data_IF_931997153558
#
_entry.id   IF_931997153558
#
_cell.length_a   1.000
_cell.length_b   1.000
_cell.length_c   1.000
_cell.angle_alpha   90.00
_cell.angle_beta   90.00
_cell.angle_gamma   90.00
#
_symmetry.space_group_name_H-M   'P 1'
#
loop_
_entity.id
_entity.type
_entity.pdbx_description
1 polymer ?
#
# COMPACT_ATOMS: atom_id res chain seq x y z
N UNK A 1 -56.38 21.50 -28.35
CA UNK A 1 -57.54 21.63 -28.66
C UNK A 1 -58.18 20.82 -27.28
N UNK A 2 -58.59 22.02 -26.10
CA UNK A 2 -60.02 22.19 -25.84
C UNK A 2 -60.74 21.61 -24.95
N UNK A 3 -60.96 22.03 -23.90
CA UNK A 3 -61.56 22.60 -23.26
C UNK A 3 -63.46 22.02 -22.82
N UNK A 4 -63.60 21.87 -21.55
CA UNK A 4 -64.65 22.35 -20.86
C UNK A 4 -66.00 21.18 -21.14
N UNK A 5 -66.71 21.07 -20.31
CA UNK A 5 -67.74 21.92 -19.94
C UNK A 5 -68.57 21.39 -19.04
N UNK A 6 -68.41 22.40 -17.89
CA UNK A 6 -69.83 22.65 -16.82
C UNK A 6 -70.78 21.12 -15.73
N UNK A 7 -71.28 21.51 -14.74
CA UNK A 7 -71.71 22.41 -14.22
C UNK A 7 -72.50 21.97 -12.97
N UNK A 8 -72.43 23.02 -11.93
CA UNK A 8 -73.30 22.83 -10.49
C UNK A 8 -74.37 21.73 -10.19
N UNK A 9 -74.64 21.72 -9.16
CA UNK A 9 -75.58 21.80 -8.01
C UNK A 9 -75.48 21.60 -6.68
N UNK A 10 -74.97 22.35 -5.40
CA UNK A 10 -75.58 22.23 -4.07
C UNK A 10 -77.01 22.81 -4.30
N UNK A 11 -77.86 22.19 -3.06
CA UNK A 11 -77.84 22.50 -1.62
C UNK A 11 -78.13 21.38 -0.71
N UNK A 12 -77.44 22.11 0.46
CA UNK A 12 -78.68 21.73 1.52
C UNK A 12 -79.41 20.58 1.88
N UNK A 13 -79.82 19.53 2.81
CA UNK A 13 -79.62 19.77 4.40
C UNK A 13 -79.63 18.92 5.20
N UNK A 14 -79.19 18.90 6.55
CA UNK A 14 -79.18 18.60 7.37
C UNK A 14 -80.47 17.01 7.74
N UNK A 15 -79.05 16.13 8.48
CA UNK A 15 -80.23 15.13 9.67
C UNK A 15 -78.94 15.16 10.78
N UNK A 16 -78.74 15.66 11.43
CA UNK A 16 -78.15 15.31 12.69
C UNK A 16 -79.18 14.20 13.81
N UNK A 17 -78.76 13.09 14.13
CA UNK A 17 -79.21 12.26 15.28
C UNK A 17 -78.21 11.59 15.79
N UNK A 18 -77.63 11.80 17.20
CA UNK A 18 -76.63 11.35 18.15
C UNK A 18 -77.43 10.46 18.33
N UNK A 19 -77.01 9.69 18.07
CA UNK A 19 -77.46 8.39 19.09
C UNK A 19 -75.88 7.67 19.93
N UNK A 20 -75.69 8.01 21.29
CA UNK A 20 -74.46 7.47 22.24
C UNK A 20 -74.52 5.99 21.90
N UNK A 21 -73.45 5.32 22.01
CA UNK A 21 -73.17 4.34 23.06
C UNK A 21 -71.75 3.89 23.49
N UNK A 22 -71.85 4.19 24.91
CA UNK A 22 -71.42 2.91 25.77
C UNK A 22 -69.77 3.33 25.59
N UNK A 23 -69.03 3.30 27.04
CA UNK A 23 -67.67 3.15 27.21
C UNK A 23 -67.09 1.68 27.19
N UNK A 24 -65.74 1.79 26.29
CA UNK A 24 -65.19 0.48 25.96
C UNK A 24 -63.66 0.70 27.09
N UNK A 25 -63.58 -0.21 27.59
CA UNK A 25 -62.49 -0.36 28.95
C UNK A 25 -61.05 -0.12 28.44
N UNK A 26 -59.63 0.21 28.73
CA UNK A 26 -58.68 0.41 28.14
C UNK A 26 -57.60 -0.69 28.28
N UNK A 27 -57.34 -1.23 27.06
CA UNK A 27 -56.34 -2.09 26.85
C UNK A 27 -55.29 -1.43 27.30
N UNK A 28 -54.64 -1.87 28.66
CA UNK A 28 -53.18 -1.80 28.75
C UNK A 28 -52.03 -2.10 28.11
N UNK A 29 -51.15 -1.38 27.05
CA UNK A 29 -50.44 -1.56 26.52
C UNK A 29 -49.15 -2.04 27.40
N UNK A 30 -48.53 -3.08 27.11
CA UNK A 30 -47.14 -4.18 27.84
C UNK A 30 -45.92 -2.79 27.40
N UNK A 31 -45.74 -2.70 27.81
CA UNK A 31 -44.15 -1.59 27.92
C UNK A 31 -43.13 -2.84 27.78
N UNK A 32 -43.02 -3.03 26.88
CA UNK A 32 -41.21 -3.87 26.53
C UNK A 32 -40.29 -3.13 27.38
N UNK A 33 -40.20 -4.36 28.07
CA UNK A 33 -38.60 -3.56 28.89
C UNK A 33 -37.80 -3.72 28.06
N UNK A 34 -36.72 -2.52 27.87
CA UNK A 34 -35.64 -1.85 27.13
C UNK A 34 -34.76 -2.64 28.61
N UNK A 35 -33.91 -4.09 28.48
CA UNK A 35 -32.89 -3.94 28.93
C UNK A 35 -32.17 -3.31 29.03
N UNK A 36 -31.55 -2.49 29.72
CA UNK A 36 -30.03 -1.35 29.78
C UNK A 36 -29.34 -2.40 28.40
N UNK A 37 -28.80 -1.56 27.54
CA UNK A 37 -27.59 -1.86 26.79
C UNK A 37 -26.56 -1.64 27.18
N UNK A 38 -26.17 -2.53 28.57
CA UNK A 38 -24.70 -2.78 29.62
C UNK A 38 -24.30 -3.86 29.04
N UNK A 39 -23.88 -4.01 27.33
CA UNK A 39 -23.38 -5.13 26.74
C UNK A 39 -21.62 -4.39 27.03
N UNK A 40 -21.15 -5.05 28.61
CA UNK A 40 -19.98 -5.02 28.88
C UNK A 40 -18.98 -5.16 27.48
N UNK A 41 -18.50 -3.89 27.40
CA UNK A 41 -17.50 -3.69 26.49
C UNK A 41 -16.00 -4.24 26.72
N UNK A 42 -16.21 -5.50 27.63
CA UNK A 42 -15.17 -6.34 28.03
C UNK A 42 -14.20 -6.44 27.08
N UNK A 43 -14.53 -6.56 25.86
CA UNK A 43 -13.02 -6.39 24.83
C UNK A 43 -13.01 -5.41 23.43
N UNK A 44 -13.67 -4.05 24.00
CA UNK A 44 -13.30 -3.20 23.72
C UNK A 44 -11.66 -3.08 23.85
N UNK A 45 -11.07 -3.32 24.70
CA UNK A 45 -9.75 -3.33 25.45
C UNK A 45 -9.24 -4.63 24.91
N UNK A 46 -9.76 -5.14 23.57
CA UNK A 46 -8.77 -5.87 22.96
C UNK A 46 -7.53 -5.24 22.47
N UNK A 47 -6.67 -4.66 22.68
CA UNK A 47 -5.78 -4.00 23.03
C UNK A 47 -5.10 -3.58 21.25
N UNK A 48 -5.92 -2.54 20.82
CA UNK A 48 -5.82 -2.31 19.37
C UNK A 48 -4.66 -2.61 18.91
N UNK A 49 -4.88 -3.42 17.48
CA UNK A 49 -3.88 -4.06 16.14
C UNK A 49 -2.45 -3.05 16.45
N UNK A 50 -0.88 -3.19 17.43
CA UNK A 50 -0.11 -2.28 16.22
C UNK A 50 0.15 -3.16 14.88
N UNK A 51 -0.07 -2.16 14.40
CA UNK A 51 -0.05 -2.48 13.11
C UNK A 51 1.09 -1.59 12.44
N UNK A 52 1.76 -2.23 11.39
CA UNK A 52 2.51 -2.07 10.13
C UNK A 52 2.50 -1.98 9.34
N UNK A 53 2.63 -0.51 7.82
CA UNK A 53 2.52 -1.21 6.77
C UNK A 53 3.57 -0.97 6.00
N UNK A 54 3.84 -2.08 4.89
CA UNK A 54 5.11 -2.46 4.02
C UNK A 54 5.25 -2.76 2.61
N UNK A 55 5.66 -1.73 2.04
CA UNK A 55 5.85 -1.91 0.93
C UNK A 55 7.12 -1.68 -0.13
N UNK A 56 7.12 -2.10 -1.30
CA UNK A 56 8.42 -2.80 -2.14
C UNK A 56 8.42 -1.34 -3.27
N UNK A 57 9.90 -1.04 -3.52
CA UNK A 57 9.90 -0.27 -4.84
C UNK A 57 11.73 -1.55 -5.70
N UNK A 58 11.56 -1.03 -7.08
CA UNK A 58 12.75 -1.75 -7.89
C UNK A 58 12.65 -3.29 -7.97
N UNK A 59 11.23 -3.25 -8.28
CA UNK A 59 10.97 -5.19 -8.25
C UNK A 59 11.89 -4.71 -10.26
N UNK A 60 11.41 -4.21 -10.71
CA UNK A 60 11.16 -4.41 -12.50
C UNK A 60 12.87 -3.87 -12.98
N UNK A 61 13.66 -3.09 -11.99
CA UNK A 61 14.72 -2.26 -13.03
C UNK A 61 15.75 -3.49 -13.11
N UNK A 62 16.80 -3.04 -14.09
CA UNK A 62 18.32 -3.72 -14.27
C UNK A 62 18.97 -3.91 -13.37
N UNK A 63 19.14 -3.01 -12.60
CA UNK A 63 19.84 -2.20 -11.98
C UNK A 63 19.42 -1.64 -10.63
N UNK A 64 20.25 -2.15 -9.86
CA UNK A 64 20.32 -1.57 -8.04
C UNK A 64 19.57 -2.69 -7.40
N UNK A 65 19.37 -2.62 -6.21
CA UNK A 65 18.39 -3.56 -4.94
C UNK A 65 17.19 -3.28 -5.11
N UNK A 66 16.60 -3.83 -4.68
CA UNK A 66 14.71 -3.65 -4.27
C UNK A 66 15.04 -3.74 -3.09
N UNK A 67 14.14 -2.17 -2.77
CA UNK A 67 14.30 -1.76 -1.60
C UNK A 67 13.18 -1.47 -0.83
N UNK A 68 12.27 -1.82 0.12
CA UNK A 68 11.51 -2.21 1.04
C UNK A 68 11.49 -1.41 2.26
N UNK A 69 10.48 -0.51 2.99
CA UNK A 69 10.22 0.08 3.72
C UNK A 69 8.84 -0.53 4.94
N UNK A 70 9.00 -0.89 6.48
CA UNK A 70 7.75 -0.73 7.23
C UNK A 70 7.66 0.54 8.04
N UNK A 71 6.02 0.52 8.34
CA UNK A 71 5.94 1.89 8.85
C UNK A 71 5.12 1.43 9.76
N UNK A 72 5.18 1.82 11.01
CA UNK A 72 4.34 2.35 12.16
C UNK A 72 3.83 3.65 12.30
N UNK A 73 2.72 4.37 12.22
CA UNK A 73 2.21 5.46 12.16
C UNK A 73 1.83 5.55 13.24
N UNK A 74 1.69 6.99 14.08
CA UNK A 74 1.44 7.06 15.28
C UNK A 74 -0.03 8.20 14.98
N UNK A 75 -1.19 7.16 15.48
CA UNK A 75 -2.38 7.56 15.82
C UNK A 75 -2.73 9.31 16.51
N UNK A 76 -1.53 9.50 16.91
CA UNK A 76 -1.69 11.12 17.92
C UNK A 76 -1.25 12.13 17.30
N UNK A 77 0.07 11.56 16.10
CA UNK A 77 0.17 12.63 15.01
C UNK A 77 0.27 12.56 14.13
N UNK A 78 -0.93 12.46 13.25
CA UNK A 78 -1.32 11.97 11.81
C UNK A 78 -0.58 12.56 11.03
N UNK A 79 -0.45 12.11 9.91
CA UNK A 79 0.48 13.09 8.67
C UNK A 79 -1.02 12.98 7.42
N UNK A 80 -0.30 13.83 6.89
CA UNK A 80 -2.01 14.77 5.93
C UNK A 80 -1.22 14.47 4.59
N UNK A 81 -2.06 14.21 3.61
CA UNK A 81 -1.50 13.42 1.67
C UNK A 81 -0.53 12.54 1.37
N UNK A 82 -1.04 11.52 2.77
CA UNK A 82 -0.57 10.10 2.31
C UNK A 82 -1.51 9.71 0.87
N UNK A 83 -0.66 9.47 0.37
CA UNK A 83 -0.99 8.40 -1.48
C UNK A 83 -0.40 7.72 -1.64
N UNK A 84 -0.27 7.02 -2.93
CA UNK A 84 0.52 6.21 -3.58
C UNK A 84 1.44 7.19 -4.31
N UNK A 85 2.80 6.59 -3.62
CA UNK A 85 4.34 7.51 -4.06
C UNK A 85 4.17 7.98 -5.55
N UNK A 86 3.74 7.12 -6.30
CA UNK A 86 3.75 7.35 -8.19
C UNK A 86 2.18 8.65 -8.05
N UNK A 87 1.59 8.64 -7.33
CA UNK A 87 0.84 10.15 -7.64
C UNK A 87 1.07 11.29 -7.11
N UNK A 88 2.28 11.14 -6.37
CA UNK A 88 2.87 12.35 -6.11
C UNK A 88 3.73 12.67 -6.70
N UNK A 89 4.58 14.41 -6.66
CA UNK A 89 5.56 14.80 -7.09
C UNK A 89 6.55 14.47 -5.91
N UNK A 90 8.05 13.99 -7.05
CA UNK A 90 9.37 14.51 -6.26
C UNK A 90 8.95 15.15 -5.02
N UNK A 91 9.17 16.55 -5.08
CA UNK A 91 9.28 17.37 -4.32
C UNK A 91 8.24 16.93 -2.65
N UNK A 92 6.99 16.67 -3.46
CA UNK A 92 5.72 16.47 -2.11
C UNK A 92 6.40 14.89 -1.23
N UNK A 93 7.09 13.95 -2.36
CA UNK A 93 7.46 12.38 -1.57
C UNK A 93 8.41 12.85 -0.45
N UNK A 94 9.85 13.71 -1.25
CA UNK A 94 10.84 14.26 -0.35
C UNK A 94 10.00 14.50 1.26
N UNK A 95 9.27 15.98 1.18
CA UNK A 95 8.39 16.68 2.29
C UNK A 95 7.63 15.56 2.87
N UNK A 96 6.91 14.55 2.16
CA UNK A 96 6.47 13.91 3.29
C UNK A 96 7.23 12.36 3.82
N UNK A 97 8.35 11.97 3.04
CA UNK A 97 10.09 11.18 3.90
C UNK A 97 10.08 12.16 5.07
N UNK A 98 10.25 13.03 5.13
CA UNK A 98 10.87 13.61 6.28
C UNK A 98 9.56 13.55 7.34
N UNK A 99 8.63 14.60 6.97
CA UNK A 99 7.40 13.90 7.96
C UNK A 99 7.03 12.76 8.41
N UNK A 100 6.93 11.50 7.70
CA UNK A 100 7.39 10.51 8.10
C UNK A 100 8.22 10.19 8.73
N UNK A 101 9.64 10.02 8.70
CA UNK A 101 10.37 9.33 9.66
C UNK A 101 10.51 10.18 10.94
N UNK A 102 9.61 11.81 11.04
CA UNK A 102 9.73 12.39 12.03
C UNK A 102 8.46 12.04 13.19
N UNK A 103 7.43 11.75 12.36
CA UNK A 103 6.05 11.54 12.94
C UNK A 103 5.83 9.82 13.29
N UNK A 104 6.49 8.94 12.78
CA UNK A 104 5.69 7.68 12.65
C UNK A 104 6.54 7.29 14.22
N UNK A 105 5.72 6.21 14.63
CA UNK A 105 6.21 5.56 15.99
C UNK A 105 7.61 4.56 15.71
N UNK A 106 7.38 3.67 14.82
CA UNK A 106 8.84 3.64 14.45
C UNK A 106 8.57 3.46 12.77
N UNK A 107 9.55 3.23 12.30
CA UNK A 107 10.14 2.64 10.95
C UNK A 107 11.42 2.12 10.51
N UNK A 108 11.70 0.84 9.61
CA UNK A 108 12.50 0.68 9.05
C UNK A 108 12.65 0.68 7.07
N UNK A 109 14.34 0.86 6.89
CA UNK A 109 14.07 0.74 5.37
C UNK A 109 15.26 -0.57 5.21
N UNK A 110 14.90 -1.36 4.57
CA UNK A 110 16.03 -2.61 4.45
C UNK A 110 15.49 -2.71 2.56
N UNK A 111 16.74 -4.07 1.98
CA UNK A 111 16.84 -3.92 1.02
C UNK A 111 17.24 -5.35 0.57
N UNK A 112 17.38 -6.00 -0.34
CA UNK A 112 17.94 -7.10 -1.10
C UNK A 112 18.93 -6.58 -2.41
N UNK A 113 19.83 -7.07 -2.04
CA UNK A 113 21.12 -6.34 -2.84
C UNK A 113 20.84 -7.66 -4.34
N UNK A 114 21.70 -6.56 -5.60
CA UNK A 114 22.04 -7.36 -6.61
C UNK A 114 22.11 -9.01 -6.41
N UNK A 115 23.10 -9.27 -5.45
CA UNK A 115 23.75 -10.22 -5.43
C UNK A 115 22.90 -11.75 -5.07
N UNK A 116 21.69 -11.42 -3.72
CA UNK A 116 20.79 -12.05 -3.31
C UNK A 116 19.38 -12.11 -4.24
N UNK A 117 19.30 -10.73 -5.14
CA UNK A 117 18.30 -10.65 -6.31
C UNK A 117 18.59 -11.75 -7.36
N UNK A 118 19.98 -11.86 -7.86
CA UNK A 118 19.83 -12.54 -8.74
C UNK A 118 20.57 -14.22 -8.08
N UNK A 119 20.76 -14.28 -6.90
CA UNK A 119 20.96 -16.12 -6.04
C UNK A 119 18.84 -16.50 -5.74
N UNK A 120 18.34 -15.40 -5.15
CA UNK A 120 16.69 -15.95 -4.87
C UNK A 120 16.04 -16.37 -5.65
N UNK A 121 16.17 -15.46 -6.73
CA UNK A 121 15.13 -14.18 -7.75
C UNK A 121 14.44 -13.32 -7.25
N UNK A 122 13.79 -12.50 -7.75
CA UNK A 122 13.02 -10.96 -7.54
C UNK A 122 11.91 -11.66 -6.46
N UNK A 123 11.32 -12.33 -6.62
CA UNK A 123 9.82 -12.81 -5.92
C UNK A 123 10.80 -12.84 -4.16
N UNK A 124 11.68 -13.50 -4.14
CA UNK A 124 12.22 -14.13 -3.19
C UNK A 124 13.20 -13.07 -2.21
N UNK A 125 13.75 -12.46 -3.10
CA UNK A 125 14.62 -10.99 -3.19
C UNK A 125 13.88 -10.27 -2.21
N UNK A 126 12.64 -10.10 -2.95
CA UNK A 126 11.79 -9.26 -2.31
C UNK A 126 10.86 -9.42 -0.85
N UNK A 127 10.27 -10.83 -0.91
CA UNK A 127 10.44 -11.36 0.40
C UNK A 127 11.23 -11.26 1.73
N UNK A 128 12.21 -10.96 0.90
CA UNK A 128 13.67 -11.10 2.20
C UNK A 128 13.86 -9.79 2.56
N UNK A 129 13.72 -8.52 1.60
CA UNK A 129 13.57 -7.24 2.26
C UNK A 129 12.74 -6.83 2.80
N UNK A 130 11.14 -7.06 2.74
CA UNK A 130 10.28 -6.94 3.60
C UNK A 130 10.24 -7.89 4.71
N UNK A 131 10.59 -9.08 5.18
CA UNK A 131 11.16 -10.14 6.68
C UNK A 131 12.39 -8.81 7.28
N UNK A 132 13.21 -8.25 6.56
CA UNK A 132 14.17 -7.39 7.08
C UNK A 132 13.55 -5.86 7.57
N UNK A 133 12.81 -5.48 6.51
CA UNK A 133 12.01 -4.19 7.21
C UNK A 133 11.21 -4.33 8.18
N UNK A 134 10.47 -5.77 8.58
CA UNK A 134 9.77 -6.03 9.47
C UNK A 134 9.91 -6.29 10.73
N UNK A 135 11.49 -6.85 10.56
CA UNK A 135 12.15 -7.53 12.02
C UNK A 135 13.12 -5.96 12.23
N UNK A 136 13.47 -5.16 11.53
CA UNK A 136 13.89 -3.72 12.03
C UNK A 136 13.12 -2.62 12.43
N UNK A 137 12.16 -3.28 12.71
CA UNK A 137 10.93 -1.72 13.52
C UNK A 137 11.57 -2.23 15.04
N UNK A 138 11.97 -0.95 15.59
CA UNK A 138 11.85 -0.35 16.74
C UNK A 138 10.67 -0.79 17.55
N UNK A 139 9.67 -1.13 17.27
CA UNK A 139 8.71 -1.76 17.96
C UNK A 139 7.98 -2.93 16.85
N UNK A 140 7.86 -3.98 17.51
CA UNK A 140 7.61 -5.55 17.26
C UNK A 140 5.86 -4.83 16.47
N UNK A 141 5.00 -5.12 15.56
CA UNK A 141 3.40 -5.12 15.18
C UNK A 141 2.92 -6.24 15.53
N UNK A 142 1.73 -6.17 15.99
CA UNK A 142 0.85 -7.55 16.07
C UNK A 142 0.25 -7.95 14.51
N UNK A 143 0.26 -6.84 13.63
CA UNK A 143 0.08 -6.79 12.27
C UNK A 143 0.34 -6.42 11.30
N UNK A 144 0.99 -7.12 10.26
CA UNK A 144 2.00 -6.68 9.46
C UNK A 144 0.79 -6.82 7.37
N UNK A 145 0.60 -5.25 7.29
CA UNK A 145 -0.21 -5.05 5.98
C UNK A 145 0.76 -4.84 4.90
N UNK A 146 0.63 -5.70 4.34
CA UNK A 146 1.73 -6.07 3.38
C UNK A 146 0.77 -5.67 1.61
N UNK A 147 1.58 -4.70 0.98
CA UNK A 147 1.27 -4.52 -0.51
C UNK A 147 1.21 -5.57 -1.07
N UNK A 148 0.67 -5.62 -2.41
CA UNK A 148 0.29 -6.84 -3.37
C UNK A 148 -0.68 -8.26 -2.94
N UNK A 149 -0.39 -9.27 -3.15
CA UNK A 149 -1.18 -10.67 -3.10
C UNK A 149 -0.49 -11.49 -2.35
N UNK A 150 1.12 -11.25 -1.77
CA UNK A 150 1.67 -12.32 -1.25
C UNK A 150 2.17 -11.88 -0.03
N UNK A 151 2.26 -12.14 1.16
CA UNK A 151 3.19 -12.12 2.59
C UNK A 151 4.28 -13.09 3.33
N UNK A 152 5.16 -12.09 2.96
CA UNK A 152 6.48 -13.03 3.65
C UNK A 152 6.15 -13.69 4.85
N UNK A 153 7.23 -14.58 5.41
CA UNK A 153 7.13 -15.14 6.62
C UNK A 153 7.68 -14.70 7.40
N UNK A 154 6.41 -14.42 8.42
CA UNK A 154 6.93 -12.98 9.67
C UNK A 154 6.47 -14.44 11.23
N UNK A 155 7.00 -13.56 11.92
CA UNK A 155 6.75 -14.50 13.20
C UNK A 155 5.34 -13.66 13.85
N UNK A 156 4.75 -13.03 13.22
CA UNK A 156 3.18 -11.96 13.88
C UNK A 156 2.22 -12.25 12.20
N UNK A 157 1.23 -11.94 12.55
CA UNK A 157 0.05 -11.93 11.66
C UNK A 157 0.47 -10.89 10.44
N UNK A 158 -0.01 -11.43 9.30
CA UNK A 158 0.63 -10.44 7.83
C UNK A 158 -0.78 -10.66 7.27
N UNK A 159 -1.21 -9.97 6.59
CA UNK A 159 -2.04 -9.83 5.22
C UNK A 159 -1.86 -8.78 4.58
N UNK A 160 -1.83 -9.74 3.25
CA UNK A 160 -1.54 -9.26 1.65
C UNK A 160 -2.84 -8.27 1.27
N UNK A 161 -2.28 -6.60 0.97
CA UNK A 161 -3.61 -6.23 0.47
C UNK A 161 -3.61 -5.21 -0.76
N UNK A 162 -4.29 -5.90 -2.30
CA UNK A 162 -3.66 -5.63 -3.14
C UNK A 162 -4.19 -3.97 -3.54
N UNK A 163 -3.09 -3.05 -3.98
CA UNK A 163 -2.93 -1.75 -4.04
C UNK A 163 -3.42 -0.95 -2.74
N UNK A 164 -2.84 -1.86 -1.72
CA UNK A 164 -2.34 -1.22 -0.25
C UNK A 164 -2.25 -0.10 0.13
N UNK A 165 -1.15 0.56 -0.64
CA UNK A 165 -0.37 1.70 -1.12
C UNK A 165 -1.51 3.11 -1.29
N UNK A 166 -3.09 2.71 -2.01
CA UNK A 166 -4.12 3.36 -1.98
C UNK A 166 -5.03 3.48 -0.87
N UNK A 167 -5.27 2.60 -0.21
CA UNK A 167 -6.40 2.01 0.87
C UNK A 167 -5.66 2.28 2.22
N UNK A 168 -4.39 1.84 2.66
CA UNK A 168 -3.66 1.75 4.11
C UNK A 168 -3.21 2.51 3.80
N UNK A 169 -3.24 3.93 4.70
CA UNK A 169 -1.81 4.96 4.92
C UNK A 169 -0.44 4.86 5.69
N UNK A 170 -0.70 3.36 6.32
CA UNK A 170 0.64 2.87 6.50
C UNK A 170 1.47 2.13 5.78
N UNK A 171 0.85 1.41 4.64
CA UNK A 171 1.76 1.09 3.38
C UNK A 171 1.53 2.47 2.45
N UNK A 172 1.16 3.32 2.17
CA UNK A 172 1.15 4.03 1.50
C UNK A 172 2.49 5.47 1.94
N UNK A 173 2.80 5.32 3.82
CA UNK A 173 4.01 6.14 4.36
C UNK A 173 5.13 5.08 3.59
N UNK A 174 5.12 3.36 4.07
CA UNK A 174 6.21 2.70 3.61
C UNK A 174 6.68 2.45 2.24
N UNK A 175 5.70 3.11 1.08
CA UNK A 175 5.68 3.19 -0.48
C UNK A 175 7.00 4.42 -0.56
N UNK A 176 6.52 5.55 0.11
CA UNK A 176 6.95 6.48 -0.14
C UNK A 176 8.78 6.38 0.74
N UNK A 177 8.43 5.80 1.99
CA UNK A 177 10.23 5.85 2.39
C UNK A 177 10.89 4.96 1.55
N UNK A 178 10.39 3.65 1.15
CA UNK A 178 10.83 2.73 -0.18
C UNK A 178 11.09 3.42 -1.26
N UNK A 179 10.32 4.33 -1.67
CA UNK A 179 10.42 4.87 -2.92
C UNK A 179 11.67 6.05 -3.61
N UNK A 180 11.58 6.92 -1.81
CA UNK A 180 12.24 8.18 -2.05
C UNK A 180 14.27 7.31 -1.79
N UNK A 181 14.22 6.81 -0.53
CA UNK A 181 15.28 6.12 -0.18
C UNK A 181 16.01 5.80 -1.92
N UNK A 182 14.99 4.55 -2.32
CA UNK A 182 16.09 3.95 -3.94
C UNK A 182 16.46 4.74 -4.84
N UNK A 183 15.74 5.94 -4.84
CA UNK A 183 15.79 6.59 -5.89
C UNK A 183 16.96 7.89 -5.18
N UNK A 184 17.43 8.28 -4.61
CA UNK A 184 18.84 8.65 -3.74
C UNK A 184 19.88 7.61 -4.51
N UNK A 185 19.61 6.45 -3.89
CA UNK A 185 20.69 5.07 -4.19
C UNK A 185 21.07 5.11 -5.29
N UNK A 186 19.89 5.19 -6.45
CA UNK A 186 20.01 5.28 -7.71
C UNK A 186 20.94 6.54 -8.45
N UNK A 187 20.58 7.52 -7.88
CA UNK A 187 21.20 8.83 -8.42
C UNK A 187 22.83 9.22 -7.55
N UNK A 188 23.16 8.28 -6.18
CA UNK A 188 24.16 8.20 -5.97
C UNK A 188 25.06 7.51 -7.15
N UNK A 189 24.52 6.31 -7.33
CA UNK A 189 25.00 4.98 -8.37
C UNK A 189 25.47 5.83 -9.62
N UNK A 190 24.60 6.81 -10.43
CA UNK A 190 24.94 7.71 -11.40
C UNK A 190 26.13 8.37 -10.97
N UNK A 191 26.80 8.82 -10.09
CA UNK A 191 27.96 9.78 -9.65
C UNK A 191 29.28 8.68 -10.14
N UNK A 192 29.07 7.65 -10.01
CA UNK A 192 29.97 6.59 -10.01
C UNK A 192 29.80 5.50 -11.24
N UNK A 193 28.85 5.76 -11.46
CA UNK A 193 28.69 5.34 -13.28
C UNK A 193 27.83 5.92 -14.11
N UNK A 194 28.17 7.04 -14.51
CA UNK A 194 27.30 8.06 -15.34
C UNK A 194 27.00 7.88 -16.50
N UNK A 195 27.53 7.21 -17.27
CA UNK A 195 27.41 6.14 -18.38
C UNK A 195 25.78 5.89 -18.70
N UNK A 196 25.79 4.77 -17.41
CA UNK A 196 24.24 4.20 -17.57
C UNK A 196 23.28 5.37 -17.54
N UNK A 197 23.12 6.30 -17.09
CA UNK A 197 22.30 7.48 -16.79
C UNK A 197 21.27 6.85 -15.74
N UNK A 198 21.48 6.56 -14.45
CA UNK A 198 21.00 6.29 -13.29
C UNK A 198 19.62 7.41 -13.20
N UNK A 199 20.46 8.69 -12.65
CA UNK A 199 19.96 9.51 -12.35
C UNK A 199 18.04 9.69 -13.15
N UNK A 200 18.38 9.62 -14.10
CA UNK A 200 17.21 9.81 -14.89
C UNK A 200 15.85 8.92 -14.79
N UNK A 201 16.05 7.03 -15.29
CA UNK A 201 15.55 6.09 -15.28
C UNK A 201 15.31 5.32 -14.13
N UNK A 202 16.70 5.02 -13.20
CA UNK A 202 16.59 4.55 -11.79
C UNK A 202 16.93 3.43 -11.57
N UNK A 203 17.25 3.05 -12.81
CA UNK A 203 17.56 1.80 -13.67
C UNK A 203 16.68 0.67 -14.04
N UNK A 204 15.33 1.28 -14.47
CA UNK A 204 14.48 0.67 -15.23
C UNK A 204 15.29 0.58 -16.76
N UNK A 205 15.25 -0.66 -17.56
CA UNK A 205 15.68 -0.93 -18.90
C UNK A 205 14.40 0.27 -19.97
N UNK A 206 14.98 1.33 -19.77
CA UNK A 206 14.76 2.09 -20.83
C UNK A 206 15.34 2.24 -22.02
N UNK A 207 15.20 2.56 -23.48
CA UNK A 207 15.77 2.51 -24.58
C UNK A 207 17.43 3.09 -24.41
N UNK A 208 17.60 4.66 -23.56
CA UNK A 208 18.98 4.94 -22.89
C UNK A 208 19.95 4.18 -21.88
N UNK A 209 18.83 3.09 -21.50
CA UNK A 209 19.87 2.17 -20.40
C UNK A 209 20.45 1.12 -21.27
N UNK A 210 19.54 0.39 -22.38
CA UNK A 210 19.83 -0.60 -22.73
C UNK A 210 20.81 -0.23 -23.83
N UNK A 211 20.77 1.12 -24.62
CA UNK A 211 22.05 1.28 -25.60
C UNK A 211 23.23 1.14 -24.81
N UNK A 212 23.21 1.83 -23.35
CA UNK A 212 24.49 2.02 -22.51
C UNK A 212 24.79 0.52 -21.87
N UNK A 213 23.99 -0.18 -21.80
CA UNK A 213 24.57 -1.45 -21.42
C UNK A 213 25.25 -2.32 -22.90
N UNK A 214 24.54 -2.02 -24.08
CA UNK A 214 25.34 -2.55 -25.44
C UNK A 214 26.53 -1.80 -25.45
N UNK A 215 26.77 -0.19 -25.55
CA UNK A 215 27.90 0.16 -25.26
C UNK A 215 29.10 -0.04 -24.32
N UNK A 216 28.74 0.08 -23.16
CA UNK A 216 29.95 -0.06 -21.90
C UNK A 216 29.65 -1.41 -21.49
N UNK A 217 28.87 -2.39 -21.84
CA UNK A 217 28.60 -3.36 -20.79
C UNK A 217 28.34 -3.48 -19.43
N UNK A 218 27.27 -4.35 -19.01
CA UNK A 218 27.01 -4.40 -17.16
C UNK A 218 28.35 -3.64 -16.16
N UNK A 219 27.65 -2.90 -15.73
CA UNK A 219 28.22 -3.26 -14.15
C UNK A 219 27.90 -3.98 -13.24
N UNK A 220 28.90 -3.93 -11.90
CA UNK A 220 28.76 -5.00 -10.69
C UNK A 220 26.86 -4.69 -10.08
N UNK A 221 26.45 -3.57 -10.48
CA UNK A 221 25.18 -3.68 -9.80
C UNK A 221 23.55 -3.71 -10.76
N UNK A 222 23.92 -4.26 -12.13
CA UNK A 222 23.19 -4.53 -12.84
C UNK A 222 22.92 -5.92 -12.44
N UNK A 223 21.32 -6.48 -12.39
CA UNK A 223 21.51 -7.99 -12.04
C UNK A 223 21.13 -8.82 -13.66
N UNK A 224 22.03 -9.62 -12.53
CA UNK A 224 22.72 -10.71 -14.20
C UNK A 224 22.03 -11.79 -14.61
N UNK A 225 20.76 -12.39 -13.78
CA UNK A 225 19.34 -12.64 -13.93
C UNK A 225 18.42 -12.17 -14.98
N UNK A 226 18.76 -11.15 -15.08
CA UNK A 226 17.92 -10.28 -15.82
C UNK A 226 17.92 -10.60 -17.67
N UNK A 227 17.11 -10.97 -18.49
CA UNK A 227 17.60 -11.24 -19.98
C UNK A 227 18.29 -9.83 -20.17
N UNK A 228 18.01 -9.02 -20.72
CA UNK A 228 18.56 -8.26 -21.20
C UNK A 228 20.53 -7.66 -20.81
N UNK A 229 20.28 -8.17 -19.45
CA UNK A 229 21.84 -7.89 -18.74
C UNK A 229 22.33 -8.93 -19.12
N UNK A 230 21.81 -10.14 -18.80
CA UNK A 230 22.42 -11.41 -19.23
C UNK A 230 23.03 -11.33 -20.57
N UNK A 231 22.43 -11.16 -21.67
CA UNK A 231 23.02 -11.20 -22.62
C UNK A 231 24.01 -9.81 -22.71
N UNK A 232 24.01 -8.92 -22.06
CA UNK A 232 25.20 -8.02 -22.11
C UNK A 232 26.31 -8.37 -21.66
N UNK A 233 26.38 -9.42 -20.35
CA UNK A 233 27.66 -9.84 -19.68
C UNK A 233 27.71 -11.05 -20.92
N UNK A 234 27.01 -12.05 -21.25
CA UNK A 234 27.29 -13.19 -22.48
C UNK A 234 28.35 -12.82 -23.64
N UNK A 235 27.94 -11.24 -24.05
CA UNK A 235 28.97 -10.48 -24.91
C UNK A 235 30.06 -9.98 -24.92
N UNK A 236 30.08 -9.57 -23.49
CA UNK A 236 31.62 -8.88 -22.49
C UNK A 236 32.06 -9.82 -22.05
N UNK A 237 31.55 -11.25 -22.03
CA UNK A 237 32.46 -12.48 -21.37
C UNK A 237 32.82 -12.57 -19.92
N UNK A 238 32.28 -12.00 -19.00
CA UNK A 238 31.86 -12.26 -17.71
C UNK A 238 30.76 -11.96 -17.26
N UNK A 239 30.05 -13.86 -16.84
CA UNK A 239 28.82 -13.80 -16.37
C UNK A 239 29.20 -15.04 -15.10
N UNK A 240 28.85 -14.04 -13.62
CA UNK A 240 28.95 -14.92 -12.61
C UNK A 240 27.66 -15.70 -12.15
N UNK A 241 26.47 -15.47 -12.55
CA UNK A 241 25.37 -16.34 -12.36
C UNK A 241 25.18 -16.90 -13.57
N UNK A 242 25.43 -18.65 -13.20
CA UNK A 242 25.51 -19.81 -13.94
C UNK A 242 24.04 -19.65 -14.93
N UNK A 243 23.56 -20.28 -16.39
CA UNK A 243 22.16 -20.10 -16.74
C UNK A 243 21.92 -21.63 -15.84
N UNK A 244 20.90 -21.65 -14.60
CA UNK A 244 19.95 -22.28 -14.70
C UNK A 244 19.26 -22.75 -15.68
N UNK A 245 19.19 -23.97 -16.23
CA UNK A 245 18.73 -24.60 -16.87
C UNK A 245 17.29 -24.53 -16.24
N UNK A 246 16.29 -24.10 -16.71
CA UNK A 246 14.34 -24.66 -16.58
C UNK A 246 14.32 -26.04 -16.81
N UNK A 247 15.19 -26.88 -16.57
CA UNK A 247 14.11 -28.64 -16.54
C UNK A 247 12.78 -28.60 -16.62
N UNK A 248 11.99 -28.01 -18.04
CA UNK A 248 10.75 -28.77 -18.53
C UNK A 248 9.77 -28.27 -17.68
#
# INVERSE_FOLDING_TARGET
MSDEVKVRRTPRNVMGEGATPAAAKPRARATKATLPQMAFDLFADVAADLTCGVDEVGRGPLAGPVVTAAVILDPARPIKGLADSKKLTPQRREALYEEIVERALAFCVAEASVAEIDSLNILHATMLAMQRAVNGLSRVPTLALIDGNRCPKLPMRAEAIIKGDDKVPAISAASILAKVTRDRQLIALHDEFPQYGFNEHVGYGTPRHLEALRLHGPSPHHRQSFAPVREAFERFGTLTVSRGVRTS
#
